data_IF_958943637610
#
_entry.id   IF_958943637610
#
_cell.length_a   1.000
_cell.length_b   1.000
_cell.length_c   1.000
_cell.angle_alpha   90.00
_cell.angle_beta   90.00
_cell.angle_gamma   90.00
#
_symmetry.space_group_name_H-M   'P 1'
#
loop_
_entity.id
_entity.type
_entity.pdbx_description
1 polymer ?
#
# COMPACT_ATOMS: atom_id res chain seq x y z
N UNK A 1 25.07 19.75 -12.86
CA UNK A 1 23.69 18.68 -12.76
C UNK A 1 23.73 17.92 -13.91
N UNK A 2 23.70 18.14 -15.05
CA UNK A 2 23.85 17.39 -16.41
C UNK A 2 24.77 15.80 -15.76
N UNK A 3 23.64 14.89 -16.72
CA UNK A 3 24.38 13.31 -16.91
C UNK A 3 24.21 12.78 -14.99
N UNK A 4 23.42 13.50 -14.78
CA UNK A 4 23.70 12.63 -12.93
C UNK A 4 21.81 12.85 -12.59
N UNK A 5 21.40 13.42 -12.96
CA UNK A 5 19.56 13.81 -12.47
C UNK A 5 18.87 13.25 -14.04
N UNK A 6 17.87 12.20 -14.04
CA UNK A 6 16.98 11.97 -15.54
C UNK A 6 15.96 13.01 -15.62
N UNK A 7 15.88 13.37 -14.49
CA UNK A 7 14.37 14.06 -14.00
C UNK A 7 14.68 15.05 -13.24
N UNK A 8 14.33 16.68 -13.63
CA UNK A 8 14.19 17.58 -12.46
C UNK A 8 13.10 18.19 -12.31
N UNK A 9 12.17 18.23 -11.09
CA UNK A 9 10.96 18.48 -10.85
C UNK A 9 11.29 19.96 -9.65
N UNK A 10 11.34 21.06 -10.12
CA UNK A 10 11.01 22.07 -9.65
C UNK A 10 9.75 22.63 -8.87
N UNK A 11 9.76 23.66 -8.00
CA UNK A 11 8.37 24.28 -7.58
C UNK A 11 7.28 24.64 -8.54
N UNK A 12 7.92 25.36 -9.51
CA UNK A 12 6.59 26.20 -10.93
C UNK A 12 6.24 24.88 -11.09
N UNK A 13 6.74 23.31 -10.99
CA UNK A 13 5.99 22.20 -12.13
C UNK A 13 4.72 21.88 -11.39
N UNK A 14 4.75 22.17 -10.21
CA UNK A 14 3.36 21.84 -8.89
C UNK A 14 2.61 22.41 -8.71
N UNK A 15 1.22 22.96 -8.14
CA UNK A 15 0.39 23.56 -7.85
C UNK A 15 0.76 23.64 -6.38
N UNK A 16 0.99 22.84 -5.36
CA UNK A 16 1.09 22.32 -4.31
C UNK A 16 2.38 22.36 -3.41
N UNK A 17 3.09 22.76 -2.90
CA UNK A 17 4.29 22.30 -1.99
C UNK A 17 3.77 21.06 -1.24
N UNK A 18 5.01 20.67 -0.27
CA UNK A 18 5.03 19.89 0.77
C UNK A 18 4.42 20.86 1.94
N UNK A 19 3.62 19.89 2.68
CA UNK A 19 3.15 18.43 3.13
C UNK A 19 2.39 17.94 1.80
N UNK A 20 1.63 18.05 0.57
CA UNK A 20 1.17 18.05 -0.31
C UNK A 20 1.97 16.94 -1.41
N UNK A 21 1.71 15.78 -1.49
CA UNK A 21 2.52 14.55 -2.36
C UNK A 21 2.59 14.88 -3.78
N UNK A 22 2.21 15.66 -4.43
CA UNK A 22 2.33 16.32 -5.98
C UNK A 22 3.67 16.50 -6.36
N UNK A 23 4.62 16.90 -6.12
CA UNK A 23 5.90 16.74 -6.51
C UNK A 23 6.74 15.68 -6.99
N UNK A 24 6.13 14.76 -5.83
CA UNK A 24 6.92 13.44 -5.67
C UNK A 24 6.45 12.67 -6.65
N UNK A 25 4.96 12.86 -6.50
CA UNK A 25 4.05 11.77 -7.52
C UNK A 25 4.71 12.18 -8.77
N UNK A 26 4.36 13.26 -9.25
CA UNK A 26 5.05 14.10 -10.63
C UNK A 26 6.11 13.77 -10.52
N UNK A 27 7.21 13.07 -9.85
CA UNK A 27 8.74 13.08 -10.38
C UNK A 27 8.73 11.36 -10.51
N UNK A 28 7.66 10.59 -10.14
CA UNK A 28 7.73 9.01 -10.31
C UNK A 28 6.80 8.91 -11.11
N UNK A 29 5.92 9.60 -11.89
CA UNK A 29 5.22 9.61 -13.31
C UNK A 29 6.43 9.89 -14.35
N UNK A 30 7.13 10.74 -14.28
CA UNK A 30 8.15 11.22 -15.50
C UNK A 30 9.29 10.80 -15.49
N UNK A 31 9.74 9.68 -14.14
CA UNK A 31 10.77 8.71 -13.86
C UNK A 31 10.28 7.34 -14.33
N UNK A 32 8.55 6.86 -15.10
CA UNK A 32 8.35 5.99 -15.19
C UNK A 32 8.13 4.73 -14.11
N UNK A 33 8.16 5.23 -12.80
CA UNK A 33 8.42 3.86 -11.48
C UNK A 33 7.20 4.36 -10.84
N UNK A 34 6.31 3.16 -10.58
CA UNK A 34 5.50 3.07 -8.94
C UNK A 34 5.79 3.94 -8.31
N UNK A 35 5.16 4.61 -7.06
CA UNK A 35 5.42 5.30 -5.63
C UNK A 35 6.19 4.11 -4.72
N UNK A 36 5.73 3.15 -4.80
CA UNK A 36 6.13 2.02 -4.02
C UNK A 36 7.96 1.82 -3.87
N UNK A 37 7.94 1.91 -5.24
CA UNK A 37 9.62 1.96 -5.46
C UNK A 37 10.42 3.05 -5.38
N UNK A 38 10.08 4.16 -4.77
CA UNK A 38 10.56 5.68 -4.90
C UNK A 38 11.15 5.57 -3.77
N UNK A 39 12.28 6.40 -3.24
CA UNK A 39 12.62 5.74 -1.95
C UNK A 39 12.77 8.40 -1.50
N UNK A 40 12.10 8.48 -0.92
CA UNK A 40 12.66 10.50 -0.82
C UNK A 40 13.73 10.23 -0.09
N UNK A 41 14.42 11.20 -0.08
CA UNK A 41 15.52 11.99 0.87
C UNK A 41 14.92 13.17 1.42
N UNK A 42 15.28 13.43 2.60
CA UNK A 42 14.50 14.73 3.01
C UNK A 42 15.22 14.95 4.83
N UNK A 43 14.62 16.29 5.05
CA UNK A 43 15.43 16.47 6.32
C UNK A 43 14.17 17.29 7.34
N UNK A 44 12.69 17.30 6.96
CA UNK A 44 11.52 18.07 7.54
C UNK A 44 10.28 17.04 7.61
N UNK A 45 9.70 17.04 8.63
CA UNK A 45 8.42 16.41 8.85
C UNK A 45 7.29 16.29 7.79
N UNK A 46 7.39 17.65 7.25
CA UNK A 46 6.89 17.69 5.79
C UNK A 46 7.23 17.08 4.73
N UNK A 47 8.42 17.04 4.53
CA UNK A 47 9.23 15.93 3.59
C UNK A 47 8.37 14.69 4.03
N UNK A 48 8.60 14.41 5.07
CA UNK A 48 8.29 12.61 5.65
C UNK A 48 6.35 12.18 5.31
N UNK A 49 5.96 13.54 5.49
CA UNK A 49 4.16 13.75 5.47
C UNK A 49 4.38 13.06 3.78
N UNK A 50 4.83 14.32 2.73
CA UNK A 50 4.19 14.02 1.43
C UNK A 50 4.97 13.21 1.00
N UNK A 51 6.09 12.06 1.31
CA UNK A 51 6.62 11.11 1.24
C UNK A 51 5.33 9.65 1.17
N UNK A 52 5.32 9.48 2.74
CA UNK A 52 4.22 9.30 2.98
C UNK A 52 3.03 8.65 2.02
N UNK A 53 2.09 10.15 2.20
CA UNK A 53 0.91 10.39 1.22
C UNK A 53 1.24 9.88 -0.02
N UNK A 54 2.57 10.27 -0.77
CA UNK A 54 2.82 9.47 -1.88
C UNK A 54 2.88 8.28 -1.89
N UNK A 55 2.44 7.31 -0.81
CA UNK A 55 3.00 5.61 -0.68
C UNK A 55 4.61 5.33 -0.85
N UNK A 56 5.80 6.61 -0.76
CA UNK A 56 7.34 6.16 -0.94
C UNK A 56 7.40 6.22 0.41
N UNK A 57 8.65 5.47 0.36
CA UNK A 57 9.62 5.04 1.37
C UNK A 57 10.45 6.82 1.72
N UNK A 58 10.79 7.16 3.17
CA UNK A 58 11.04 8.27 3.83
C UNK A 58 12.76 7.95 4.46
N UNK A 59 13.44 8.17 3.84
CA UNK A 59 15.03 8.85 4.58
C UNK A 59 15.06 10.26 5.21
N UNK A 60 15.00 10.10 6.47
CA UNK A 60 15.10 11.49 7.26
C UNK A 60 16.80 11.80 7.28
N UNK A 61 17.35 12.84 6.87
CA UNK A 61 18.60 13.03 7.03
C UNK A 61 18.59 14.18 8.01
N UNK A 62 18.45 13.86 9.09
CA UNK A 62 19.08 14.48 10.88
C UNK A 62 19.73 15.83 10.82
N UNK A 63 21.27 15.55 10.06
CA UNK A 63 22.07 16.56 10.18
C UNK A 63 22.40 17.54 12.02
N UNK A 64 21.81 18.54 11.17
CA UNK A 64 21.51 19.02 13.08
C UNK A 64 20.58 19.13 13.48
N UNK A 65 19.62 18.59 12.91
CA UNK A 65 18.02 17.82 13.82
C UNK A 65 18.68 17.05 14.93
N UNK A 66 17.54 17.14 15.81
CA UNK A 66 17.38 15.93 16.86
C UNK A 66 16.60 14.82 15.99
N UNK A 67 17.15 13.66 15.94
CA UNK A 67 17.08 12.80 15.33
C UNK A 67 15.85 12.10 15.44
N UNK A 68 14.93 12.67 16.83
CA UNK A 68 13.57 12.00 17.28
C UNK A 68 12.50 13.15 16.68
N UNK A 69 12.98 14.02 15.98
CA UNK A 69 12.07 14.83 15.78
C UNK A 69 11.48 14.46 14.17
N UNK A 70 12.40 13.76 14.10
CA UNK A 70 12.15 12.96 12.06
C UNK A 70 11.54 11.77 12.32
N UNK A 71 11.42 11.34 13.85
CA UNK A 71 11.05 10.29 13.98
C UNK A 71 9.76 9.44 13.07
N UNK A 72 9.12 10.09 12.24
CA UNK A 72 8.19 9.57 11.63
C UNK A 72 8.71 8.98 10.14
N UNK A 73 9.93 8.83 10.10
CA UNK A 73 10.74 8.35 8.40
C UNK A 73 10.75 6.87 8.39
N UNK A 74 11.04 6.73 7.48
CA UNK A 74 11.19 4.84 7.63
C UNK A 74 12.51 4.14 7.81
N UNK A 75 13.39 5.42 8.25
CA UNK A 75 15.02 5.77 8.33
C UNK A 75 15.25 7.12 8.53
N UNK A 76 16.04 7.26 9.87
CA UNK A 76 16.90 8.06 9.93
C UNK A 76 18.25 8.25 10.22
N UNK A 77 18.96 8.79 9.75
CA UNK A 77 20.62 8.68 9.30
C UNK A 77 20.69 10.47 9.81
N UNK A 78 22.19 10.37 10.30
CA UNK A 78 22.71 11.84 10.97
C UNK A 78 23.43 12.29 9.58
N UNK A 79 24.31 11.28 9.06
CA UNK A 79 24.93 11.51 7.67
C UNK A 79 24.39 10.59 6.39
N UNK A 80 24.57 10.83 5.08
CA UNK A 80 24.20 10.04 4.03
C UNK A 80 25.08 8.80 3.36
N UNK A 81 26.26 8.90 4.05
CA UNK A 81 27.62 8.13 4.39
C UNK A 81 27.14 6.81 5.33
N UNK A 82 26.78 7.18 6.00
CA UNK A 82 25.64 5.87 7.09
C UNK A 82 25.05 4.75 5.88
N UNK A 83 24.68 5.48 5.20
CA UNK A 83 23.86 3.87 3.83
C UNK A 83 24.57 3.32 3.51
N UNK A 84 24.39 2.48 3.16
CA UNK A 84 24.45 1.32 2.41
C UNK A 84 23.49 0.99 0.89
N UNK A 85 24.00 0.71 -0.11
CA UNK A 85 22.83 -0.06 -0.63
C UNK A 85 22.18 -1.16 -0.86
N UNK A 86 22.23 -1.69 0.36
CA UNK A 86 21.74 -2.65 0.79
C UNK A 86 20.73 -2.26 1.78
N UNK A 87 20.66 -1.23 2.92
CA UNK A 87 19.31 -0.16 3.28
C UNK A 87 18.67 0.22 2.22
N UNK A 88 19.15 0.50 1.49
CA UNK A 88 18.23 1.27 0.35
C UNK A 88 17.63 -0.03 -0.94
N UNK A 89 17.93 -1.52 -0.83
CA UNK A 89 17.19 -2.38 -1.29
C UNK A 89 16.15 -2.76 -0.78
N UNK A 90 16.57 -2.79 0.42
CA UNK A 90 14.99 -3.45 1.31
C UNK A 90 14.22 -2.50 2.22
N UNK A 91 14.39 -1.27 1.99
CA UNK A 91 13.42 -0.19 2.08
C UNK A 91 12.45 -0.20 0.77
N UNK A 92 13.37 -0.20 -0.17
CA UNK A 92 12.70 -0.46 -1.71
C UNK A 92 11.93 -1.83 -2.43
N UNK A 93 12.00 -2.91 -1.35
CA UNK A 93 11.34 -4.47 -1.56
C UNK A 93 9.86 -4.11 -1.50
N UNK A 94 9.17 -4.51 -2.14
CA UNK A 94 7.73 -4.51 -1.97
C UNK A 94 7.34 -5.78 -2.22
N UNK A 95 6.99 -6.05 -1.09
CA UNK A 95 6.32 -7.11 -0.33
C UNK A 95 5.26 -7.25 -1.42
N UNK A 96 4.90 -8.57 -2.20
CA UNK A 96 3.76 -8.34 -2.68
C UNK A 96 2.99 -9.29 -1.91
N UNK A 97 1.66 -8.15 -1.71
CA UNK A 97 0.24 -8.10 -0.59
C UNK A 97 -0.06 -9.57 -1.59
N UNK A 98 -0.06 -10.74 -0.41
CA UNK A 98 -0.48 -12.14 -0.87
C UNK A 98 -2.10 -11.34 -1.20
N UNK A 99 -2.06 -11.74 -2.35
CA UNK A 99 -4.02 -11.47 -3.05
C UNK A 99 -4.56 -12.66 -2.06
N UNK A 100 -4.75 -11.69 -1.58
CA UNK A 100 -6.45 -12.67 -0.40
C UNK A 100 -7.05 -13.60 -1.50
N UNK A 101 -7.05 -15.20 -0.87
CA UNK A 101 -7.57 -16.00 -1.53
C UNK A 101 -9.20 -15.71 -1.97
N UNK A 102 -9.42 -16.54 -3.35
CA UNK A 102 -11.02 -15.68 -3.26
C UNK A 102 -12.20 -16.74 -2.69
N UNK A 103 -12.54 -15.95 -1.98
CA UNK A 103 -14.03 -16.72 -0.97
C UNK A 103 -14.52 -17.20 -1.47
N UNK A 104 -14.27 -18.54 -1.08
CA UNK A 104 -15.08 -19.79 -1.38
C UNK A 104 -16.39 -19.37 -1.15
N UNK A 105 -16.81 -19.74 -2.41
CA UNK A 105 -19.04 -19.46 -2.54
C UNK A 105 -19.02 -20.58 -1.66
N UNK A 106 -19.72 -20.60 -0.28
CA UNK A 106 -20.77 -21.93 -0.17
C UNK A 106 -21.62 -21.88 -0.17
N UNK A 107 -21.87 -23.27 -0.82
CA UNK A 107 -22.94 -23.88 -2.03
C UNK A 107 -23.80 -24.35 -0.53
N UNK A 108 -25.10 -23.88 -0.31
CA UNK A 108 -25.87 -24.54 0.71
C UNK A 108 -26.72 -25.86 -0.35
N UNK A 109 -26.76 -26.63 0.51
CA UNK A 109 -26.40 -28.15 0.29
C UNK A 109 -28.73 -28.52 0.12
N UNK A 110 -29.09 -28.82 -1.44
CA UNK A 110 -30.46 -29.08 -1.90
C UNK A 110 -30.67 -30.09 -0.44
N UNK A 111 -31.68 -30.02 0.16
CA UNK A 111 -32.82 -31.38 0.86
C UNK A 111 -32.98 -32.03 0.44
N UNK A 112 -32.96 -33.01 0.32
CA UNK A 112 -32.89 -34.55 -0.11
C UNK A 112 -34.40 -35.03 0.46
N UNK A 113 -35.43 -35.87 -0.55
CA UNK A 113 -36.58 -36.16 0.16
C UNK A 113 -36.34 -37.71 0.94
N UNK A 114 -36.85 -37.96 1.88
CA UNK A 114 -37.14 -39.04 2.74
C UNK A 114 -38.44 -39.56 3.12
N UNK A 115 -39.32 -40.18 1.88
CA UNK A 115 -40.17 -40.58 2.31
C UNK A 115 -39.73 -42.20 3.50
N UNK A 116 -41.07 -41.90 4.32
CA UNK A 116 -41.55 -42.63 4.86
C UNK A 116 -42.97 -43.13 5.08
N UNK A 117 -43.48 -44.65 5.23
CA UNK A 117 -44.20 -45.61 4.41
C UNK A 117 -45.74 -45.34 4.64
N UNK A 118 -46.53 -46.34 3.90
CA UNK A 118 -47.93 -46.35 4.02
C UNK A 118 -48.50 -47.78 4.89
N UNK A 119 -49.51 -46.90 6.16
CA UNK A 119 -49.63 -48.07 7.09
C UNK A 119 -51.33 -47.98 6.89
N UNK A 120 -51.98 -48.80 6.18
CA UNK A 120 -53.48 -49.62 6.02
C UNK A 120 -54.48 -48.62 7.20
N UNK A 121 -55.84 -48.16 6.70
CA UNK A 121 -57.00 -48.67 6.66
C UNK A 121 -57.77 -48.60 5.98
N UNK A 122 -58.70 -48.91 5.52
CA UNK A 122 -60.21 -48.70 4.92
C UNK A 122 -60.74 -48.07 5.58
N UNK A 123 -61.65 -48.40 4.66
CA UNK A 123 -63.23 -48.31 4.36
C UNK A 123 -63.93 -46.26 5.09
N UNK A 124 -65.04 -46.09 4.80
CA UNK A 124 -66.10 -46.26 3.11
C UNK A 124 -66.76 -44.82 2.93
N UNK A 125 -67.53 -44.92 1.81
CA UNK A 125 -68.10 -43.94 1.35
C UNK A 125 -69.71 -43.41 2.18
N UNK A 126 -69.12 -42.14 1.96
CA UNK A 126 -70.77 -41.63 1.74
C UNK A 126 -71.10 -40.01 2.03
N UNK A 127 -71.92 -39.35 1.07
CA UNK A 127 -73.17 -38.41 0.95
C UNK A 127 -73.12 -36.78 2.17
N UNK A 128 -72.78 -35.63 2.02
CA UNK A 128 -73.53 -34.68 1.72
C UNK A 128 -73.07 -33.28 2.03
#
# INVERSE_FOLDING_TARGET
>A
MEGIFNVIVAAEDVHRGKPDPEMFVYAAQLLQFIPERCIVFGNSNQTVEAAHDARMKCIAVASKHPVYELGAADLVVKHLDELSIIDLKNLAAVESAEFGSEPELEMEPDEEDHRHPPSSVGVDDDFW
#
